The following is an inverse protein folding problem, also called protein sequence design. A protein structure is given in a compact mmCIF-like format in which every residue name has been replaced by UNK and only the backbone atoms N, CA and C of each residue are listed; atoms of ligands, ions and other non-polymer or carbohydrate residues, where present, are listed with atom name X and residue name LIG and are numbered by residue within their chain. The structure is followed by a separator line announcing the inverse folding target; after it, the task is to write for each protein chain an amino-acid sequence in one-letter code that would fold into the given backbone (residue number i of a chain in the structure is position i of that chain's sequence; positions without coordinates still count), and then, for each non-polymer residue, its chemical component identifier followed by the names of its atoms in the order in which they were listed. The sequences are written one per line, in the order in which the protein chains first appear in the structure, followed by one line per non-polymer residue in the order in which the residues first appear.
data_IF_099246339823
#
_entry.id   IF_099246339823
#
_cell.length_a   1.000
_cell.length_b   1.000
_cell.length_c   1.000
_cell.angle_alpha   90.00
_cell.angle_beta   90.00
_cell.angle_gamma   90.00
#
_symmetry.space_group_name_H-M   'P 1'
#
loop_
_entity.id
_entity.type
_entity.pdbx_description
1 polymer ?
#
# COMPACT_ATOMS: atom_id res chain seq x y z
N UNK A 1 -1.53 21.21 -1.14
CA UNK A 1 -0.43 21.91 0.00
C UNK A 1 -0.51 23.10 -0.38
N UNK A 2 0.52 23.61 -1.31
CA UNK A 2 0.56 25.01 -1.51
C UNK A 2 -0.40 25.91 -1.46
N UNK A 3 -1.78 25.26 -2.36
CA UNK A 3 -2.60 25.99 -2.58
C UNK A 3 -3.76 26.20 -1.14
N UNK A 4 -3.41 24.99 -0.31
CA UNK A 4 -4.06 24.94 0.98
C UNK A 4 -3.27 25.92 2.06
N UNK A 5 -2.01 25.98 1.88
CA UNK A 5 -1.18 27.19 2.64
C UNK A 5 -1.63 28.49 2.36
N UNK A 6 -2.14 28.91 1.02
CA UNK A 6 -2.31 30.39 0.37
C UNK A 6 -3.74 30.79 0.76
N UNK A 7 -5.14 30.20 0.95
CA UNK A 7 -5.65 29.99 1.36
C UNK A 7 -6.21 29.98 3.20
N UNK A 8 -4.64 30.05 3.45
CA UNK A 8 -5.28 29.23 4.76
C UNK A 8 -6.47 28.13 5.45
N UNK A 9 -6.14 27.36 4.30
CA UNK A 9 -7.55 25.78 4.83
C UNK A 9 -6.45 25.13 5.03
N UNK A 10 -6.38 24.79 6.67
CA UNK A 10 -5.53 23.17 6.77
C UNK A 10 -5.79 22.12 6.55
N UNK A 11 -7.09 22.02 6.47
CA UNK A 11 -8.14 20.71 5.81
C UNK A 11 -7.37 20.12 4.67
N UNK A 12 -7.05 21.09 3.37
CA UNK A 12 -6.56 20.95 2.11
C UNK A 12 -5.14 20.90 2.52
N UNK A 13 -4.62 21.40 3.25
CA UNK A 13 -3.03 21.01 3.53
C UNK A 13 -3.02 19.58 3.99
N UNK A 14 -3.83 18.90 4.89
CA UNK A 14 -3.83 18.02 5.47
C UNK A 14 -4.21 16.77 4.27
N UNK A 15 -5.52 16.89 3.79
CA UNK A 15 -5.84 16.13 2.63
C UNK A 15 -4.77 15.91 1.64
N UNK A 16 -4.01 16.94 1.14
CA UNK A 16 -3.01 16.89 0.07
C UNK A 16 -1.84 16.02 0.47
N UNK A 17 -1.58 16.69 1.84
CA UNK A 17 -0.38 15.20 2.35
C UNK A 17 -0.78 13.71 2.40
N UNK A 18 -1.84 13.59 2.86
CA UNK A 18 -2.24 12.10 3.10
C UNK A 18 -2.38 11.23 1.16
N UNK A 19 -2.86 12.44 0.69
CA UNK A 19 -3.16 11.72 -0.82
C UNK A 19 -1.65 11.55 -1.82
N UNK A 20 -0.62 12.45 -1.36
CA UNK A 20 0.98 12.10 -1.30
C UNK A 20 1.45 11.02 -0.72
N UNK A 21 1.27 10.77 0.61
CA UNK A 21 1.46 9.32 0.84
C UNK A 21 0.68 8.39 0.20
N UNK A 22 -0.23 8.56 -0.08
CA UNK A 22 -0.88 7.24 -0.85
C UNK A 22 -0.39 7.00 -2.97
N UNK A 23 0.19 8.31 -2.74
CA UNK A 23 0.77 7.68 -3.75
C UNK A 23 2.23 7.83 -3.90
N UNK A 24 3.08 7.81 -3.10
CA UNK A 24 4.50 7.33 -2.59
C UNK A 24 4.58 5.82 -2.17
N UNK A 25 3.00 5.71 -1.23
CA UNK A 25 3.08 3.70 -1.34
C UNK A 25 2.76 3.59 -2.69
N UNK A 26 2.18 4.01 -3.24
CA UNK A 26 1.91 3.60 -5.03
C UNK A 26 3.24 3.01 -5.86
N UNK A 27 4.09 4.40 -5.92
CA UNK A 27 5.47 3.99 -5.98
C UNK A 27 6.41 3.23 -5.54
N UNK A 28 6.02 2.94 -3.75
CA UNK A 28 6.95 2.39 -3.40
C UNK A 28 5.84 0.66 -4.06
N UNK A 29 4.96 -0.18 -4.44
CA UNK A 29 4.18 -1.03 -4.52
C UNK A 29 4.99 -1.10 -5.90
N UNK A 30 5.16 -0.32 -6.52
CA UNK A 30 5.71 -0.29 -8.19
C UNK A 30 7.13 -0.98 -7.94
N UNK A 31 7.97 -0.20 -7.09
CA UNK A 31 9.17 -0.57 -7.18
C UNK A 31 9.85 -2.12 -6.15
N UNK A 32 8.78 -2.01 -4.87
CA UNK A 32 8.92 -3.75 -4.72
C UNK A 32 8.50 -4.31 -5.29
N UNK A 33 7.79 -4.98 -5.85
CA UNK A 33 7.07 -5.50 -6.49
C UNK A 33 8.14 -6.28 -7.56
N UNK A 34 9.41 -5.51 -7.65
CA UNK A 34 10.27 -5.77 -8.36
C UNK A 34 11.78 -6.39 -7.48
N UNK A 35 11.63 -5.46 -7.08
CA UNK A 35 12.87 -5.37 -5.92
C UNK A 35 12.80 -6.51 -4.80
N UNK A 36 11.86 -6.53 -4.23
CA UNK A 36 11.87 -7.66 -3.24
C UNK A 36 11.65 -9.36 -3.65
N UNK A 37 10.88 -9.48 -4.94
CA UNK A 37 11.10 -11.18 -5.54
C UNK A 37 12.59 -11.14 -5.81
N UNK A 38 13.49 -10.27 -6.55
CA UNK A 38 14.75 -10.01 -6.94
C UNK A 38 16.09 -10.64 -5.88
N UNK A 39 15.56 -9.69 -4.98
CA UNK A 39 16.55 -9.63 -3.38
C UNK A 39 16.07 -11.49 -2.48
N UNK A 40 15.00 -11.83 -2.54
CA UNK A 40 14.26 -13.03 -2.15
C UNK A 40 15.63 -14.28 -2.92
N UNK A 41 15.02 -13.97 -4.86
CA UNK A 41 16.28 -14.88 -5.37
C UNK A 41 17.14 -14.75 -5.24
N UNK A 42 18.28 -13.72 -4.85
CA UNK A 42 19.31 -13.58 -5.00
C UNK A 42 19.86 -14.00 -3.64
N UNK A 43 18.93 -13.70 -2.41
CA UNK A 43 19.34 -13.63 -0.90
C UNK A 43 19.42 -15.69 -0.75
N UNK A 44 18.26 -15.99 -1.71
CA UNK A 44 18.25 -17.70 -0.99
C UNK A 44 18.78 -18.56 -2.24
N UNK A 45 19.34 -17.71 -3.28
CA UNK A 45 20.03 -18.54 -4.28
C UNK A 45 19.29 -19.23 -4.78
N UNK A 46 18.08 -18.90 -5.30
CA UNK A 46 16.66 -19.58 -5.84
C UNK A 46 16.87 -19.39 -7.52
N UNK A 47 16.42 -20.41 -8.50
CA UNK A 47 17.07 -20.38 -9.78
C UNK A 47 15.97 -19.35 -10.60
N UNK A 48 14.79 -18.93 -10.12
CA UNK A 48 14.16 -18.01 -10.39
C UNK A 48 13.64 -17.21 -9.59
N UNK A 49 13.41 -16.09 -10.02
CA UNK A 49 12.45 -15.24 -9.47
C UNK A 49 11.08 -15.68 -9.41
N UNK A 50 9.90 -15.28 -8.49
CA UNK A 50 8.42 -15.12 -8.41
C UNK A 50 7.85 -14.36 -9.55
N UNK A 51 6.95 -14.97 -10.47
CA UNK A 51 6.87 -13.93 -11.80
C UNK A 51 6.23 -13.14 -10.94
N UNK A 52 6.12 -12.01 -11.85
CA UNK A 52 5.09 -10.83 -11.41
C UNK A 52 3.99 -11.11 -11.98
N UNK A 53 2.70 -10.70 -11.60
CA UNK A 53 1.43 -10.47 -12.07
C UNK A 53 1.20 -9.18 -12.45
N UNK A 54 0.74 -8.70 -13.81
CA UNK A 54 1.02 -7.38 -14.64
C UNK A 54 -0.46 -6.50 -13.78
N UNK A 55 -1.15 -7.78 -13.86
CA UNK A 55 -2.47 -7.17 -13.78
C UNK A 55 -2.93 -6.98 -12.24
N UNK A 56 -1.98 -7.36 -11.06
CA UNK A 56 -2.28 -7.38 -9.93
C UNK A 56 -1.30 -5.62 -9.49
N UNK A 57 -0.14 -5.91 -9.81
CA UNK A 57 0.69 -4.71 -10.30
C UNK A 57 0.35 -3.34 -10.60
N UNK A 58 -0.34 -3.42 -11.64
CA UNK A 58 -1.57 -2.32 -11.88
C UNK A 58 -2.58 -2.01 -11.70
N UNK A 59 -2.68 -3.01 -10.94
CA UNK A 59 -4.74 -3.31 -10.03
C UNK A 59 -4.33 -1.98 -8.71
N UNK A 60 -2.77 -2.60 -8.23
CA UNK A 60 -2.63 -2.06 -6.76
C UNK A 60 -1.93 -0.17 -6.98
N UNK A 61 -1.26 0.15 -8.28
CA UNK A 61 -0.57 0.99 -8.85
C UNK A 61 -2.25 2.30 -8.95
N UNK A 62 -3.03 1.61 -9.57
CA UNK A 62 -4.20 2.24 -10.27
C UNK A 62 -5.09 2.29 -9.11
N UNK A 63 -5.56 1.67 -8.11
CA UNK A 63 -6.05 1.66 -6.82
C UNK A 63 -5.18 3.12 -5.85
N UNK A 64 -4.23 3.03 -5.78
CA UNK A 64 -3.67 4.12 -4.76
C UNK A 64 -3.75 5.14 -5.30
N UNK A 65 -3.78 5.43 -7.33
CA UNK A 65 -3.88 6.92 -7.46
C UNK A 65 -5.29 6.89 -7.36
N UNK A 66 -6.36 6.08 -7.40
CA UNK A 66 -7.43 6.37 -7.18
C UNK A 66 -7.77 7.18 -5.78
N UNK A 67 -7.16 6.45 -4.58
CA UNK A 67 -7.74 6.71 -3.19
C UNK A 67 -6.85 7.99 -3.21
N UNK A 68 -5.55 8.32 -3.47
CA UNK A 68 -5.09 9.45 -3.63
C UNK A 68 -5.86 10.73 -4.27
N UNK A 69 -6.66 10.54 -5.32
CA UNK A 69 -7.71 11.41 -5.64
C UNK A 69 -9.04 11.63 -5.18
N UNK A 70 -9.34 10.54 -4.61
CA UNK A 70 -10.37 10.51 -3.66
C UNK A 70 -10.19 11.10 -1.92
N UNK A 71 -9.43 11.11 -1.98
CA UNK A 71 -8.27 11.57 -0.47
C UNK A 71 -8.15 13.19 -1.02
N UNK A 72 -7.79 13.58 -1.90
CA UNK A 72 -7.52 14.83 -2.32
C UNK A 72 -9.27 15.74 -2.28
N UNK A 73 -10.08 15.10 -2.71
CA UNK A 73 -11.46 15.21 -3.24
C UNK A 73 -12.21 15.67 -1.65
N UNK A 74 -11.37 14.81 -0.83
CA UNK A 74 -12.27 15.10 0.78
C UNK A 74 -13.34 13.58 1.03
N UNK A 75 -13.12 12.85 -0.14
CA UNK A 75 -14.35 11.94 0.03
C UNK A 75 -13.53 10.57 0.83
N UNK A 76 -12.85 10.38 1.09
CA UNK A 76 -12.24 9.65 2.12
C UNK A 76 -12.44 9.98 3.57
N UNK A 77 -12.82 11.24 3.85
CA UNK A 77 -12.58 11.74 5.26
C UNK A 77 -14.07 11.29 5.97
N UNK A 78 -15.20 10.69 5.50
CA UNK A 78 -16.15 10.31 6.13
C UNK A 78 -16.37 8.99 5.70
N UNK A 79 -16.21 8.22 6.94
CA UNK A 79 -16.49 6.61 6.80
C UNK A 79 -17.25 5.81 6.15
N UNK A 80 -16.83 4.92 5.20
CA UNK A 80 -18.40 4.89 4.25
C UNK A 80 -18.19 3.24 3.56
N UNK A 81 -19.19 2.49 3.86
CA UNK A 81 -19.34 0.64 3.22
C UNK A 81 -18.40 0.26 2.03
N UNK A 82 -18.49 1.51 1.12
CA UNK A 82 -17.83 1.20 0.33
C UNK A 82 -16.18 1.70 -0.06
N UNK A 83 -16.36 2.63 0.45
CA UNK A 83 -14.78 2.87 1.04
C UNK A 83 -14.04 1.84 1.44
N UNK A 84 -14.77 1.19 2.50
CA UNK A 84 -13.98 -0.20 3.09
C UNK A 84 -13.76 -1.32 2.14
N UNK A 85 -14.79 -1.40 1.27
CA UNK A 85 -14.42 -2.28 0.34
C UNK A 85 -13.05 -2.08 -0.34
N UNK A 86 -13.11 -0.53 -0.79
CA UNK A 86 -12.27 -0.30 -1.98
C UNK A 86 -10.99 -0.67 -1.33
N UNK A 87 -10.90 -0.24 0.39
CA UNK A 87 -9.53 -0.40 1.20
C UNK A 87 -9.10 -1.78 1.40
N UNK A 88 -9.95 -2.47 1.67
CA UNK A 88 -10.14 -3.93 1.49
C UNK A 88 -9.56 -4.94 0.75
N UNK A 89 -9.86 -4.04 -0.68
CA UNK A 89 -9.41 -4.60 -1.61
C UNK A 89 -8.22 -4.73 -1.89
N UNK A 90 -6.99 -3.24 -1.80
CA UNK A 90 -5.88 -2.81 -1.79
C UNK A 90 -5.42 -3.60 -0.79
N UNK A 91 -5.42 -3.59 0.16
CA UNK A 91 -4.92 -3.83 1.39
C UNK A 91 -4.79 -5.49 1.14
N UNK A 92 -5.73 -6.33 0.77
CA UNK A 92 -5.69 -7.33 0.43
C UNK A 92 -5.52 -8.10 -0.22
N UNK A 93 -5.20 -7.24 -1.73
CA UNK A 93 -4.37 -7.87 -2.82
C UNK A 93 -3.12 -7.37 -2.88
N UNK A 94 -2.43 -6.61 -2.10
CA UNK A 94 -0.84 -6.02 -1.37
C UNK A 94 -0.59 -7.40 -0.54
N UNK A 95 -1.68 -7.83 0.46
CA UNK A 95 -1.24 -9.01 1.08
C UNK A 95 -1.26 -10.04 0.37
N UNK A 96 -2.15 -10.32 -0.37
CA UNK A 96 -2.10 -11.55 -1.21
C UNK A 96 -0.75 -11.51 -2.05
N UNK A 97 0.07 -10.34 -2.26
CA UNK A 97 1.07 -10.40 -3.00
C UNK A 97 2.30 -10.70 -2.80
N UNK A 98 2.07 -10.28 -0.95
CA UNK A 98 3.14 -10.54 -0.16
C UNK A 98 3.20 -12.20 0.12
N UNK A 99 2.22 -12.92 0.15
CA UNK A 99 1.74 -14.46 0.85
C UNK A 99 2.40 -15.05 -0.58
N UNK A 100 2.42 -14.62 -1.78
CA UNK A 100 3.74 -15.13 -2.95
C UNK A 100 4.93 -14.90 -2.71
N UNK A 101 5.32 -14.03 -2.18
CA UNK A 101 6.72 -13.74 -1.99
C UNK A 101 7.18 -14.84 -1.24
N UNK A 102 6.20 -15.50 -0.34
CA UNK A 102 6.84 -16.14 0.95
C UNK A 102 7.43 -17.40 0.48
N UNK A 103 8.21 -17.43 1.01
CA UNK A 103 9.72 -18.35 1.50
C UNK A 103 10.20 -18.53 2.86
N UNK A 104 10.48 -19.71 3.54
CA UNK A 104 10.45 -20.20 4.45
C UNK A 104 12.39 -19.71 4.35
N UNK A 105 12.83 -19.79 3.86
CA UNK A 105 14.35 -19.45 3.76
C UNK A 105 14.76 -17.79 4.52
N UNK A 106 13.54 -17.42 3.87
CA UNK A 106 13.51 -15.31 4.45
C UNK A 106 13.69 -15.62 5.86
N UNK A 107 13.41 -15.95 7.01
CA UNK A 107 13.78 -15.74 8.09
C UNK A 107 15.23 -15.95 8.32
N UNK A 108 16.08 -16.90 7.68
CA UNK A 108 17.70 -16.72 8.18
C UNK A 108 18.34 -16.04 7.14
N UNK A 109 18.10 -15.02 6.40
CA UNK A 109 18.51 -13.57 5.76
C UNK A 109 18.42 -12.51 6.71
N UNK A 110 18.93 -11.83 7.10
CA UNK A 110 18.28 -10.76 8.12
C UNK A 110 17.35 -9.36 6.78
N UNK A 111 18.36 -9.63 6.17
CA UNK A 111 17.66 -8.13 5.02
C UNK A 111 16.32 -8.84 4.72
N UNK A 112 16.10 -10.22 3.99
CA UNK A 112 14.70 -10.48 3.80
C UNK A 112 13.81 -10.33 4.46
N UNK A 113 14.11 -11.01 6.23
CA UNK A 113 12.66 -10.26 6.46
C UNK A 113 12.30 -9.37 7.12
N UNK A 114 13.24 -8.02 7.04
CA UNK A 114 12.96 -6.72 7.09
C UNK A 114 12.74 -6.03 6.04
N UNK A 115 12.52 -6.57 5.05
CA UNK A 115 12.10 -6.07 3.06
C UNK A 115 10.43 -6.67 3.34
N UNK A 116 10.54 -8.04 3.78
CA UNK A 116 9.02 -8.44 3.74
C UNK A 116 8.12 -7.77 5.11
N UNK A 117 8.95 -7.43 6.63
CA UNK A 117 8.14 -6.61 7.13
C UNK A 117 7.47 -5.65 7.03
N UNK A 118 8.63 -4.45 5.55
CA UNK A 118 8.30 -3.68 5.73
C UNK A 118 7.25 -3.18 4.33
N UNK A 119 7.43 -4.14 3.52
CA UNK A 119 6.20 -4.49 2.86
C UNK A 119 4.92 -4.45 3.32
N UNK A 120 4.69 -5.31 4.75
CA UNK A 120 3.29 -5.57 5.01
C UNK A 120 3.03 -4.48 5.89
N UNK A 121 3.97 -3.82 6.61
CA UNK A 121 3.39 -2.14 7.06
C UNK A 121 2.72 -1.58 5.27
N UNK A 122 3.26 -1.06 4.09
CA UNK A 122 2.71 -0.86 3.11
C UNK A 122 1.35 -1.31 3.30
N UNK A 123 0.84 -2.47 3.51
CA UNK A 123 -0.52 -3.45 3.29
C UNK A 123 -1.44 -3.11 4.76
N UNK A 124 -0.61 -2.85 5.89
CA UNK A 124 -1.20 -2.23 6.51
C UNK A 124 -2.06 -1.30 6.86
N UNK A 125 -1.52 -0.30 6.00
CA UNK A 125 -2.10 1.46 5.83
C UNK A 125 -3.39 1.21 5.22
N UNK A 126 -3.77 0.68 4.04
CA UNK A 126 -5.40 0.74 3.47
C UNK A 126 -5.99 -0.29 4.24
N UNK A 127 -5.71 -1.57 5.15
CA UNK A 127 -6.28 -2.47 5.96
C UNK A 127 -6.63 -1.64 7.35
N UNK A 128 -6.30 -1.10 7.80
CA UNK A 128 -6.99 0.44 8.91
C UNK A 128 -7.31 0.95 8.50
N UNK A 129 -7.52 1.82 7.36
CA UNK A 129 -8.57 2.61 6.73
C UNK A 129 -10.18 2.08 6.47
N UNK A 130 -9.98 0.57 6.26
CA UNK A 130 -10.47 -0.32 5.91
C UNK A 130 -11.68 -0.52 7.21
N UNK A 131 -11.07 -1.07 7.81
CA UNK A 131 -11.68 -0.88 9.41
C UNK A 131 -11.95 0.35 9.95
N UNK A 132 -11.38 1.35 9.56
CA UNK A 132 -11.54 2.72 10.21
C UNK A 132 -13.24 2.75 9.70
N UNK A 133 -13.43 2.43 8.27
CA UNK A 133 -14.41 3.09 7.60
C UNK A 133 -15.62 1.79 7.78
N UNK A 134 -15.72 1.17 8.60
CA UNK A 134 -16.55 -0.20 8.83
C UNK A 134 -17.05 0.54 10.27
N UNK A 135 -16.49 1.22 10.58
CA UNK A 135 -16.51 1.77 12.30
C UNK A 135 -16.03 0.94 13.08
N UNK A 136 -15.06 0.14 12.56
CA UNK A 136 -14.43 -0.77 13.54
C UNK A 136 -12.73 -0.34 14.02
N UNK A 137 -12.70 0.56 14.17
CA UNK A 137 -11.70 1.60 14.58
C UNK A 137 -12.00 1.47 15.96
N UNK A 138 -10.85 0.82 16.97
CA UNK A 138 -10.49 0.64 18.11
C UNK A 138 -11.06 1.95 18.97
N UNK A 139 -12.45 1.92 19.61
CA UNK A 139 -12.93 2.63 20.70
C UNK A 139 -11.41 3.02 22.35
#
# INVERSE_FOLDING_TARGET
VLLGLFEGNDDWQRRASIAALWLIAGMMNLIGGRVIPFFTQRGLGRQQQVPAIAWLDNGILLGCVLVALLTAAGVTTQPTPWLAGLFAALGGAQLWRLWRWRDRGIWQVPLLWSLHLAYFWIAVAPLGMALWSLGLALA
#
